data_IF_698115199392
#
_entry.id   IF_698115199392
#
_cell.length_a   1.000
_cell.length_b   1.000
_cell.length_c   1.000
_cell.angle_alpha   90.00
_cell.angle_beta   90.00
_cell.angle_gamma   90.00
#
_symmetry.space_group_name_H-M   'P 1'
#
loop_
_entity.id
_entity.type
_entity.pdbx_description
1 polymer ?
#
# COMPACT_ATOMS: atom_id res chain seq x y z
N UNK A 1 18.84 21.86 13.53
CA UNK A 1 18.23 21.00 12.97
C UNK A 1 16.85 20.50 12.89
N UNK A 2 16.30 21.00 11.46
CA UNK A 2 14.62 20.64 11.73
C UNK A 2 14.49 19.23 12.03
N UNK A 3 13.43 18.97 13.40
CA UNK A 3 12.80 17.46 13.92
C UNK A 3 11.29 17.18 13.32
N UNK A 4 11.40 15.99 12.27
CA UNK A 4 10.12 15.59 12.05
C UNK A 4 9.20 14.62 13.00
N UNK A 5 8.33 14.81 13.67
CA UNK A 5 7.62 13.65 14.78
C UNK A 5 6.79 12.67 13.56
N UNK A 6 6.95 11.82 13.75
CA UNK A 6 6.08 10.21 13.03
C UNK A 6 6.01 9.37 14.02
N UNK A 7 4.66 8.58 13.68
CA UNK A 7 4.53 7.53 14.53
C UNK A 7 4.44 6.43 12.98
N UNK A 8 5.29 5.45 13.18
CA UNK A 8 5.73 3.70 13.18
C UNK A 8 4.81 2.72 13.10
N UNK A 9 4.19 2.52 11.82
CA UNK A 9 3.14 1.03 12.29
C UNK A 9 3.15 -0.03 11.66
N UNK A 10 2.31 -0.93 11.97
CA UNK A 10 3.11 -2.29 10.63
C UNK A 10 1.25 -2.39 11.23
N UNK A 11 0.83 -2.84 9.28
CA UNK A 11 -0.70 -3.23 8.98
C UNK A 11 -0.20 -4.65 8.42
N UNK A 12 -0.56 -6.03 9.16
CA UNK A 12 0.17 -7.27 8.82
C UNK A 12 1.08 -8.33 8.24
N UNK A 13 2.71 -7.47 9.27
CA UNK A 13 3.87 -7.52 8.73
C UNK A 13 4.31 -6.50 7.88
N UNK A 14 3.63 -5.75 6.40
CA UNK A 14 3.46 -4.31 6.14
C UNK A 14 4.10 -2.67 6.69
N UNK A 15 5.11 -2.38 7.11
CA UNK A 15 5.74 -1.17 8.23
C UNK A 15 5.66 0.51 7.32
N UNK A 16 5.05 1.27 8.18
CA UNK A 16 4.86 2.41 7.16
C UNK A 16 5.46 3.40 8.63
N UNK A 17 6.27 4.56 7.65
CA UNK A 17 6.23 6.08 8.50
C UNK A 17 4.97 6.29 8.23
N UNK A 18 4.60 7.19 9.53
CA UNK A 18 2.94 7.89 9.32
C UNK A 18 3.02 8.94 9.67
N UNK A 19 2.89 10.02 9.11
CA UNK A 19 3.43 11.63 9.62
C UNK A 19 1.95 12.47 9.11
N UNK A 20 1.49 13.33 10.49
CA UNK A 20 0.57 14.40 10.07
C UNK A 20 1.33 15.56 9.63
N UNK A 21 0.66 15.80 7.96
CA UNK A 21 1.06 17.03 7.29
C UNK A 21 -0.09 17.73 6.76
N UNK A 22 -0.98 17.82 7.54
CA UNK A 22 -2.43 18.39 7.65
C UNK A 22 -1.87 19.95 7.79
N UNK A 23 -1.00 20.12 7.62
CA UNK A 23 -0.38 21.72 7.89
C UNK A 23 -0.33 21.88 6.58
N UNK A 24 0.05 21.27 6.04
CA UNK A 24 1.18 21.02 4.52
C UNK A 24 2.55 21.02 4.67
N UNK A 25 3.43 20.93 5.56
CA UNK A 25 4.56 21.54 5.97
C UNK A 25 5.48 20.71 6.08
N UNK A 26 5.43 19.39 5.55
CA UNK A 26 6.16 18.48 5.19
C UNK A 26 7.22 19.14 3.80
N UNK A 27 8.96 18.65 4.17
CA UNK A 27 9.42 18.77 3.07
C UNK A 27 9.42 18.31 1.73
N UNK A 28 9.85 19.13 0.90
CA UNK A 28 9.69 18.88 -0.39
C UNK A 28 11.06 18.37 -0.91
N UNK A 29 11.27 17.42 -2.01
CA UNK A 29 10.14 16.51 -2.74
C UNK A 29 10.23 15.69 -1.35
N UNK A 30 8.97 14.85 -1.43
CA UNK A 30 8.57 14.18 -0.20
C UNK A 30 8.71 12.71 -0.83
N UNK A 31 9.37 12.36 -2.26
CA UNK A 31 9.94 11.08 -2.63
C UNK A 31 11.66 10.72 -2.08
N UNK A 32 12.16 12.25 -2.29
CA UNK A 32 13.65 11.97 -1.18
C UNK A 32 13.49 11.70 0.04
N UNK A 33 12.49 12.18 0.44
CA UNK A 33 12.11 12.23 2.08
C UNK A 33 11.82 10.32 2.28
N UNK A 34 10.62 10.05 1.75
CA UNK A 34 10.73 8.76 1.78
C UNK A 34 11.66 7.67 1.41
N UNK A 35 12.49 7.93 0.46
CA UNK A 35 13.98 6.92 0.11
C UNK A 35 15.20 7.34 1.22
N UNK A 36 15.15 8.55 2.26
CA UNK A 36 15.72 8.93 3.25
C UNK A 36 15.28 7.81 4.16
N UNK A 37 13.58 7.98 5.00
CA UNK A 37 13.23 7.68 6.38
C UNK A 37 13.11 6.30 5.77
N UNK A 38 13.19 5.62 4.95
CA UNK A 38 12.07 4.41 4.83
C UNK A 38 13.51 3.08 4.14
N UNK A 39 14.68 3.86 3.91
CA UNK A 39 16.02 3.34 4.23
C UNK A 39 16.38 2.43 5.56
N UNK A 40 16.19 1.26 5.59
CA UNK A 40 16.68 0.60 6.66
C UNK A 40 18.14 0.30 7.43
N UNK A 41 18.61 0.35 7.92
CA UNK A 41 20.16 0.66 9.27
C UNK A 41 20.36 2.12 8.94
N UNK A 42 20.10 2.79 8.00
CA UNK A 42 20.18 4.71 7.91
C UNK A 42 19.13 5.37 8.39
N UNK A 43 17.96 5.25 8.15
CA UNK A 43 16.43 5.35 8.09
C UNK A 43 15.66 5.06 9.44
N UNK A 44 14.86 5.34 9.45
CA UNK A 44 13.60 4.65 10.64
C UNK A 44 13.88 2.97 10.28
N UNK A 45 13.44 3.02 8.96
CA UNK A 45 13.72 1.71 8.27
C UNK A 45 11.86 1.56 7.86
N UNK A 46 11.19 1.52 6.84
CA UNK A 46 9.68 0.92 6.57
C UNK A 46 9.85 0.84 5.03
N UNK A 47 8.57 0.14 4.83
CA UNK A 47 8.13 -0.46 3.34
C UNK A 47 7.81 0.93 2.76
N UNK A 48 7.36 1.96 3.62
CA UNK A 48 6.92 3.06 3.33
C UNK A 48 6.26 3.97 3.69
N UNK A 49 6.47 5.56 2.95
CA UNK A 49 5.77 6.84 3.86
C UNK A 49 4.43 7.25 3.89
N UNK A 50 3.62 7.22 4.84
CA UNK A 50 2.17 7.88 4.52
C UNK A 50 2.13 9.35 5.10
N UNK A 51 1.21 10.24 4.28
CA UNK A 51 1.05 11.88 5.53
C UNK A 51 -0.55 11.26 5.06
N UNK A 52 -0.66 12.41 6.55
CA UNK A 52 -1.97 12.56 6.77
C UNK A 52 -2.70 13.49 6.36
N UNK A 53 -2.89 13.89 5.38
CA UNK A 53 -3.46 15.67 5.04
C UNK A 53 -4.83 15.94 5.06
N UNK A 54 -5.45 16.77 4.66
CA UNK A 54 -6.48 17.92 4.64
C UNK A 54 -7.49 17.15 3.26
N UNK A 55 -8.43 16.86 3.11
CA UNK A 55 -9.52 16.50 2.01
C UNK A 55 -10.50 17.70 2.33
N UNK A 56 -11.82 18.04 1.01
CA UNK A 56 -11.60 18.77 0.81
C UNK A 56 -13.85 17.79 0.50
N UNK A 57 -13.02 16.73 0.45
CA UNK A 57 -14.40 16.03 -0.30
C UNK A 57 -14.44 14.77 0.97
N UNK A 58 -13.84 14.39 1.64
CA UNK A 58 -13.80 13.59 2.32
C UNK A 58 -13.11 13.83 4.40
N UNK A 59 -12.95 12.94 4.94
CA UNK A 59 -13.06 13.42 6.35
C UNK A 59 -11.13 13.31 6.56
N UNK A 60 -10.04 12.91 5.66
CA UNK A 60 -8.83 13.17 5.32
C UNK A 60 -8.25 13.00 3.98
N UNK A 61 -7.23 13.06 4.05
CA UNK A 61 -6.24 12.25 2.43
C UNK A 61 -5.27 11.58 2.79
N UNK A 62 -5.24 10.17 2.33
CA UNK A 62 -3.92 9.66 2.63
C UNK A 62 -3.04 9.96 1.76
N UNK A 63 -1.98 10.27 1.49
CA UNK A 63 -0.70 10.46 0.48
C UNK A 63 0.30 9.09 0.34
N UNK A 64 0.43 8.21 -0.37
CA UNK A 64 1.47 7.00 -0.47
C UNK A 64 2.48 7.45 -1.17
N UNK A 65 3.88 7.12 -0.40
CA UNK A 65 5.19 6.77 -1.13
C UNK A 65 5.49 5.80 -0.80
N UNK A 66 5.68 4.62 -1.57
CA UNK A 66 7.07 3.41 -1.34
C UNK A 66 8.30 3.88 -1.01
N UNK A 67 8.85 2.48 -0.84
CA UNK A 67 10.83 2.97 -0.20
C UNK A 67 11.21 3.28 -0.88
N UNK A 68 11.03 3.45 -2.19
CA UNK A 68 12.35 3.65 -3.28
C UNK A 68 11.75 5.29 -3.60
N UNK A 69 10.42 6.17 -3.19
CA UNK A 69 10.04 7.20 -3.51
C UNK A 69 9.32 7.13 -4.20
N UNK A 70 8.60 6.64 -5.49
CA UNK A 70 7.73 5.91 -6.33
C UNK A 70 6.62 6.67 -5.55
N UNK A 71 5.95 7.12 -6.36
CA UNK A 71 4.15 7.75 -5.59
C UNK A 71 3.08 6.38 -5.95
N UNK A 72 2.76 5.74 -4.96
CA UNK A 72 1.49 4.77 -5.04
C UNK A 72 0.11 4.92 -4.85
N UNK A 73 -1.03 4.86 -5.58
CA UNK A 73 -1.81 4.90 -5.77
C UNK A 73 -2.71 4.56 -4.53
N UNK A 74 -2.68 3.05 -3.88
CA UNK A 74 -3.13 3.00 -2.41
C UNK A 74 -2.28 1.51 -2.07
N UNK A 75 -2.57 1.19 -0.77
CA UNK A 75 -2.34 0.07 -0.33
C UNK A 75 -3.23 -0.45 1.01
N UNK A 76 -4.15 -1.21 0.82
CA UNK A 76 -4.50 -1.81 2.32
C UNK A 76 -4.06 -2.06 3.08
N UNK A 77 -2.87 -2.09 3.54
CA UNK A 77 -2.23 -2.46 4.71
C UNK A 77 -1.96 -0.96 5.39
N UNK A 78 -1.45 0.25 4.25
CA UNK A 78 -1.19 1.17 4.72
C UNK A 78 -2.41 1.76 5.06
N UNK A 79 -3.64 1.84 4.09
CA UNK A 79 -4.98 2.29 4.36
C UNK A 79 -5.85 2.20 5.45
N UNK A 80 -5.64 0.44 6.33
CA UNK A 80 -5.63 0.26 7.58
C UNK A 80 -4.94 1.19 8.78
N UNK A 81 -3.79 1.27 8.97
CA UNK A 81 -2.90 2.24 9.42
C UNK A 81 -3.48 3.32 9.45
N UNK A 82 -3.47 4.34 8.35
CA UNK A 82 -4.23 5.59 8.08
C UNK A 82 -5.09 6.21 8.33
N UNK A 83 -6.04 4.99 8.77
CA UNK A 83 -7.57 5.09 9.12
C UNK A 83 -7.39 4.99 10.80
N UNK A 84 -6.86 4.25 11.40
CA UNK A 84 -6.37 4.27 12.70
C UNK A 84 -5.62 5.23 13.52
N UNK A 85 -4.79 6.17 12.50
CA UNK A 85 -4.20 6.95 12.64
C UNK A 85 -4.90 8.25 12.94
N UNK A 86 -5.33 8.65 11.85
CA UNK A 86 -6.58 9.47 11.89
C UNK A 86 -7.36 9.59 13.12
N UNK A 87 -8.22 8.58 13.12
CA UNK A 87 -9.13 8.41 14.39
C UNK A 87 -8.24 8.94 15.45
N UNK A 88 -6.73 8.28 16.18
CA UNK A 88 -6.08 8.51 17.15
C UNK A 88 -5.69 10.24 17.51
N UNK A 89 -5.46 10.80 16.05
CA UNK A 89 -5.34 12.37 15.95
C UNK A 89 -6.24 12.88 15.80
N UNK A 90 -7.57 12.32 16.10
CA UNK A 90 -9.18 13.01 16.57
C UNK A 90 -9.14 13.59 14.96
N UNK A 91 -9.16 13.00 14.20
CA UNK A 91 -9.02 13.66 12.49
C UNK A 91 -10.65 13.11 12.06
N UNK A 92 -11.18 12.08 12.60
CA UNK A 92 -12.08 11.19 11.89
C UNK A 92 -12.15 10.58 13.32
N UNK A 93 -13.36 9.96 13.18
CA UNK A 93 -14.31 9.04 14.42
C UNK A 93 -13.69 7.65 13.61
N UNK A 94 -14.33 6.77 14.62
CA UNK A 94 -14.27 5.33 14.61
C UNK A 94 -14.77 4.56 12.89
N UNK A 95 -16.04 5.73 12.41
CA UNK A 95 -16.10 5.13 10.78
C UNK A 95 -15.75 6.65 10.29
N UNK A 96 -15.36 6.17 9.05
CA UNK A 96 -14.48 7.45 8.44
C UNK A 96 -14.82 7.20 6.44
N UNK A 97 -14.24 7.83 5.95
CA UNK A 97 -14.19 8.16 4.62
C UNK A 97 -13.53 9.48 4.36
N UNK A 98 -12.46 8.57 3.81
CA UNK A 98 -11.05 9.59 3.32
C UNK A 98 -10.68 9.20 1.54
N UNK A 99 -9.51 10.09 1.08
CA UNK A 99 -9.32 10.28 -0.45
C UNK A 99 -7.61 9.64 -0.22
N UNK A 100 -7.73 8.22 -1.25
CA UNK A 100 -6.72 8.68 -1.78
C UNK A 100 -6.42 8.57 -3.39
N UNK A 101 -5.08 8.25 -3.32
CA UNK A 101 -5.01 8.56 -5.27
C UNK A 101 -5.76 7.20 -6.11
N UNK A 102 -6.33 5.96 -5.75
CA UNK A 102 -6.71 5.34 -6.11
C UNK A 102 -8.44 5.92 -5.82
N UNK A 103 -8.83 6.85 -5.52
CA UNK A 103 -10.26 7.34 -5.00
C UNK A 103 -11.07 6.89 -3.44
N UNK A 104 -11.76 7.11 -3.29
CA UNK A 104 -12.55 7.35 -2.18
C UNK A 104 -12.42 5.76 -1.03
N UNK A 105 -12.42 5.61 -0.13
CA UNK A 105 -12.15 4.53 0.88
C UNK A 105 -12.54 4.73 2.09
N UNK A 106 -13.77 3.83 2.61
CA UNK A 106 -14.72 3.47 3.65
C UNK A 106 -13.59 2.64 4.75
N UNK A 107 -14.12 3.03 5.65
CA UNK A 107 -13.12 2.33 6.61
C UNK A 107 -14.15 2.61 8.43
N UNK A 108 -13.89 1.37 9.13
CA UNK A 108 -13.92 1.27 10.07
C UNK A 108 -13.10 0.61 11.55
N UNK A 109 -12.84 1.36 12.89
CA UNK A 109 -11.73 1.38 13.59
C UNK A 109 -13.02 0.44 14.21
N UNK A 110 -11.87 -0.75 14.78
CA UNK A 110 -12.10 -1.03 15.99
C UNK A 110 -11.41 -1.20 16.85
N UNK A 111 -11.26 -0.70 18.42
CA UNK A 111 -10.19 -0.80 18.92
C UNK A 111 -8.66 -0.67 18.39
N UNK A 112 -7.97 -2.01 18.49
CA UNK A 112 -6.37 -1.85 17.27
C UNK A 112 -6.37 -1.99 16.21
N UNK A 113 -7.69 -2.81 15.52
CA UNK A 113 -8.00 -3.13 14.51
C UNK A 113 -9.02 -2.22 13.45
N UNK A 114 -8.66 -1.77 12.03
CA UNK A 114 -9.60 -1.47 11.33
C UNK A 114 -9.65 -2.45 10.17
N UNK A 115 -10.64 -1.98 9.33
CA UNK A 115 -11.49 -2.67 8.35
C UNK A 115 -11.26 -1.54 7.19
N UNK A 116 -11.06 -1.80 6.13
CA UNK A 116 -11.14 -1.12 4.76
C UNK A 116 -12.19 -1.63 3.44
N UNK A 117 -13.48 -0.90 2.97
CA UNK A 117 -13.87 -1.20 2.00
C UNK A 117 -12.71 -1.24 0.70
N UNK A 118 -12.69 -2.39 -0.10
CA UNK A 118 -11.94 -2.42 -0.96
C UNK A 118 -12.69 -2.08 -2.04
N UNK A 119 -12.16 -1.76 -3.21
CA UNK A 119 -13.36 -1.54 -4.81
C UNK A 119 -13.69 -3.04 -5.53
N UNK A 120 -14.72 -2.51 -5.72
CA UNK A 120 -15.09 -3.57 -7.09
C UNK A 120 -13.88 -4.48 -7.59
N UNK A 121 -13.86 -5.76 -7.27
CA UNK A 121 -12.67 -6.48 -8.06
C UNK A 121 -13.10 -6.79 -9.80
N UNK A 122 -12.13 -6.05 -10.35
CA UNK A 122 -12.00 -5.74 -12.07
C UNK A 122 -11.53 -7.31 -13.04
N UNK A 123 -11.84 -6.92 -14.43
CA UNK A 123 -10.80 -7.30 -15.28
C UNK A 123 -10.40 -8.80 -14.16
N UNK A 124 -11.60 -9.26 -14.05
CA UNK A 124 -10.93 -11.16 -13.75
C UNK A 124 -10.92 -11.74 -15.45
N UNK A 125 -9.70 -12.85 -15.21
CA UNK A 125 -8.85 -13.26 -16.35
C UNK A 125 -8.52 -14.40 -15.56
N UNK A 126 -9.75 -15.71 -15.29
CA UNK A 126 -8.95 -17.06 -15.06
C UNK A 126 -8.42 -18.12 -15.93
N UNK A 127 -7.95 -18.97 -15.55
CA UNK A 127 -7.17 -19.84 -16.51
C UNK A 127 -6.31 -19.62 -17.50
N UNK A 128 -5.49 -18.60 -17.11
CA UNK A 128 -4.25 -18.16 -17.44
C UNK A 128 -2.86 -19.06 -17.71
N UNK A 129 -2.58 -19.80 -18.62
CA UNK A 129 -1.51 -20.51 -18.67
C UNK A 129 -0.19 -20.03 -18.84
N UNK A 130 0.38 -19.14 -17.81
CA UNK A 130 1.68 -18.57 -18.34
C UNK A 130 2.82 -19.02 -18.11
N UNK A 131 3.51 -19.48 -19.30
CA UNK A 131 4.77 -19.75 -19.83
C UNK A 131 6.30 -19.03 -19.05
N UNK A 132 6.89 -19.35 -17.87
CA UNK A 132 7.87 -18.97 -17.66
C UNK A 132 9.33 -19.66 -17.64
N UNK A 133 10.28 -19.31 -17.89
CA UNK A 133 11.70 -20.39 -17.74
C UNK A 133 11.24 -20.93 -16.15
N UNK A 134 11.55 -22.32 -15.87
CA UNK A 134 10.87 -23.15 -14.43
C UNK A 134 9.52 -24.03 -14.86
N UNK A 135 8.78 -23.62 -15.63
CA UNK A 135 7.70 -23.89 -15.72
C UNK A 135 6.40 -23.35 -16.07
N UNK A 136 5.52 -23.96 -16.59
CA UNK A 136 3.99 -23.68 -16.95
C UNK A 136 3.49 -23.19 -16.07
N UNK A 137 2.56 -22.20 -15.25
CA UNK A 137 1.95 -21.86 -13.74
C UNK A 137 0.34 -21.29 -14.54
N UNK A 138 -0.78 -21.88 -13.90
CA UNK A 138 -2.03 -21.73 -13.81
C UNK A 138 -2.02 -20.09 -12.76
N UNK A 139 -2.72 -19.16 -13.48
CA UNK A 139 -3.14 -18.03 -13.06
C UNK A 139 -4.36 -17.56 -13.38
N UNK A 140 -4.62 -16.91 -12.13
CA UNK A 140 -6.10 -16.55 -12.34
C UNK A 140 -5.52 -14.97 -11.93
N UNK A 141 -6.21 -13.66 -12.45
CA UNK A 141 -5.63 -12.58 -12.79
C UNK A 141 -7.14 -11.63 -12.32
N UNK A 142 -6.70 -10.70 -11.39
CA UNK A 142 -7.70 -9.95 -11.05
C UNK A 142 -7.09 -8.79 -10.60
N UNK A 143 -7.79 -7.39 -10.87
CA UNK A 143 -7.70 -6.01 -10.43
C UNK A 143 -8.25 -5.54 -9.90
N UNK A 144 -8.29 -5.24 -8.65
CA UNK A 144 -8.95 -5.35 -6.79
C UNK A 144 -8.72 -3.62 -6.89
N UNK A 145 -8.13 -2.43 -8.03
CA UNK A 145 -7.67 -1.36 -7.63
C UNK A 145 -5.69 -1.74 -8.19
N UNK A 146 -5.24 -2.56 -7.43
CA UNK A 146 -4.22 -2.63 -8.14
C UNK A 146 -4.13 -4.12 -8.45
N UNK A 147 -3.05 -4.68 -9.80
CA UNK A 147 -2.65 -5.51 -10.37
C UNK A 147 -2.51 -6.78 -9.39
N UNK A 148 -3.34 -7.96 -9.41
CA UNK A 148 -2.86 -9.24 -9.04
C UNK A 148 -3.13 -10.44 -9.74
N UNK A 149 -1.82 -11.29 -9.52
CA UNK A 149 -1.66 -12.66 -10.20
C UNK A 149 -1.53 -13.78 -9.63
N UNK A 150 -2.81 -14.55 -9.53
CA UNK A 150 -2.60 -15.62 -8.66
C UNK A 150 -2.93 -16.65 -8.96
N UNK A 151 -1.54 -17.79 -8.19
CA UNK A 151 -1.55 -19.23 -8.78
C UNK A 151 -1.24 -19.84 -7.36
N UNK A 152 -2.15 -21.16 -7.98
CA UNK A 152 -2.71 -22.38 -6.66
C UNK A 152 -1.30 -23.17 -6.48
N UNK A 153 -0.49 -23.00 -5.85
CA UNK A 153 0.30 -24.50 -5.82
C UNK A 153 0.05 -25.24 -4.46
N UNK A 154 0.68 -26.79 -4.63
CA UNK A 154 0.18 -27.54 -3.95
C UNK A 154 0.78 -27.07 -1.91
N UNK A 155 2.24 -26.54 -2.34
CA UNK A 155 3.19 -26.00 -1.39
C UNK A 155 3.63 -25.12 -1.67
N UNK A 156 3.64 -23.78 -0.49
CA UNK A 156 4.54 -22.62 -1.15
C UNK A 156 5.74 -21.94 -0.47
N UNK A 157 6.15 -23.03 0.45
CA UNK A 157 6.90 -22.97 0.63
C UNK A 157 8.08 -23.92 -0.30
N UNK A 158 7.70 -24.65 -0.64
CA UNK A 158 8.44 -25.61 -2.08
C UNK A 158 8.38 -24.22 -3.26
N UNK A 159 7.86 -23.23 -3.50
CA UNK A 159 8.28 -22.43 -4.58
C UNK A 159 9.08 -21.54 -4.16
N UNK A 160 10.19 -21.12 -5.35
CA UNK A 160 11.25 -20.61 -5.50
C UNK A 160 10.60 -19.25 -5.86
N UNK A 161 9.98 -18.42 -4.94
CA UNK A 161 9.16 -16.80 -5.28
C UNK A 161 9.83 -16.18 -5.13
N UNK A 162 11.02 -15.94 -4.99
CA UNK A 162 12.25 -14.65 -5.88
C UNK A 162 12.11 -14.57 -6.88
N UNK A 163 12.41 -16.14 -7.40
CA UNK A 163 12.68 -16.34 -9.39
C UNK A 163 11.17 -16.27 -9.99
N UNK A 164 10.50 -16.92 -9.30
CA UNK A 164 8.96 -17.23 -9.80
C UNK A 164 8.44 -15.95 -10.11
N UNK A 165 7.94 -15.38 -8.94
CA UNK A 165 7.30 -14.44 -8.83
C UNK A 165 8.03 -13.05 -9.11
N UNK A 166 9.00 -13.16 -9.28
CA UNK A 166 9.49 -11.90 -10.36
C UNK A 166 9.39 -12.09 -11.88
N UNK A 167 9.33 -13.12 -12.57
CA UNK A 167 8.99 -13.41 -13.81
C UNK A 167 7.73 -13.49 -14.04
N UNK A 168 6.77 -13.85 -13.16
CA UNK A 168 5.37 -13.50 -13.33
C UNK A 168 4.69 -12.27 -13.20
N UNK A 169 5.61 -11.34 -12.51
CA UNK A 169 4.86 -9.78 -12.04
C UNK A 169 5.56 -9.62 -13.45
N UNK A 170 6.29 -9.81 -14.27
CA UNK A 170 7.38 -8.44 -15.50
C UNK A 170 6.51 -9.36 -16.55
N UNK A 171 5.82 -10.50 -16.27
CA UNK A 171 5.13 -11.28 -17.45
C UNK A 171 4.46 -10.38 -19.00
N UNK A 172 4.46 -10.80 -19.86
CA UNK A 172 3.48 -10.04 -20.95
C UNK A 172 2.98 -9.76 -21.37
N UNK A 173 1.37 -10.58 -20.43
CA UNK A 173 0.15 -11.08 -20.66
C UNK A 173 -0.22 -9.73 -19.50
N UNK A 174 0.04 -9.01 -18.72
CA UNK A 174 -0.08 -8.09 -18.14
C UNK A 174 -0.12 -7.00 -18.81
N UNK A 175 0.90 -6.59 -19.41
CA UNK A 175 0.90 -5.00 -20.22
C UNK A 175 0.87 -4.42 -19.89
N UNK A 176 1.19 -2.96 -20.65
CA UNK A 176 3.04 -2.79 -20.56
C UNK A 176 4.04 -2.19 -19.06
N UNK A 177 4.94 -2.48 -19.24
CA UNK A 177 5.93 -1.95 -18.32
C UNK A 177 6.18 -0.17 -18.01
#
# INVERSE_FOLDING_TARGET
MKKIFFVKMSGSGNDFVLIDNRRGTFPKPVSAWARRLCRRQEGVGADGLLLLEKSRKADFRMVYFNADGSRASMCGNGARCMAWFARERGVAGSASRFETDAGLVDAVVHGSAAEITLGEARDYRPHLLLRVPGGTYPVSFVNTGVPHAVCFVPRVDAVNLPVIGRRLRFHKAFGPA
#
